data_IF_508234048795
#
_entry.id   IF_508234048795
#
_cell.length_a   1.000
_cell.length_b   1.000
_cell.length_c   1.000
_cell.angle_alpha   90.00
_cell.angle_beta   90.00
_cell.angle_gamma   90.00
#
_symmetry.space_group_name_H-M   'P 1'
#
loop_
_entity.id
_entity.type
_entity.pdbx_description
1 polymer ?
#
# COMPACT_ATOMS: atom_id res chain seq x y z
N UNK A 1 -12.09 7.51 18.60
CA UNK A 1 -11.93 5.78 18.17
C UNK A 1 -10.97 6.28 17.01
N UNK A 2 -9.54 5.68 17.05
CA UNK A 2 -8.99 5.25 15.94
C UNK A 2 -9.43 3.92 15.60
N UNK A 3 -9.96 4.40 13.95
CA UNK A 3 -10.15 2.63 13.30
C UNK A 3 -9.28 1.99 12.72
N UNK A 4 -8.61 1.20 13.40
CA UNK A 4 -7.83 0.12 13.51
C UNK A 4 -8.31 -0.30 11.34
N UNK A 5 -8.01 -0.22 10.74
CA UNK A 5 -8.71 -0.76 9.58
C UNK A 5 -8.38 -2.41 9.63
N UNK A 6 -9.61 -3.04 9.46
CA UNK A 6 -9.59 -4.50 9.33
C UNK A 6 -8.50 -5.12 8.20
N UNK A 7 -7.74 -5.71 8.42
CA UNK A 7 -6.82 -6.13 7.49
C UNK A 7 -6.76 -8.04 7.54
N UNK A 8 -6.94 -8.57 6.10
CA UNK A 8 -6.35 -9.56 5.99
C UNK A 8 -5.10 -9.95 5.26
N UNK A 9 -4.11 -11.27 5.78
CA UNK A 9 -3.35 -11.64 5.00
C UNK A 9 -3.42 -12.20 3.68
N UNK A 10 -2.96 -11.94 2.46
CA UNK A 10 -3.13 -12.84 1.80
C UNK A 10 -2.05 -12.82 0.69
N UNK A 11 -1.81 -14.11 0.00
CA UNK A 11 -0.17 -14.45 -0.55
C UNK A 11 -0.46 -14.23 -1.95
N UNK A 12 0.27 -13.58 -2.84
CA UNK A 12 0.62 -13.45 -4.01
C UNK A 12 1.69 -13.97 -4.93
N UNK A 13 1.52 -14.77 -6.03
CA UNK A 13 2.75 -14.96 -6.99
C UNK A 13 2.94 -14.05 -8.06
N UNK A 14 4.17 -13.76 -7.99
CA UNK A 14 4.59 -12.82 -9.28
C UNK A 14 5.80 -12.99 -9.52
N UNK A 15 6.50 -12.82 -10.99
CA UNK A 15 7.37 -13.17 -11.08
C UNK A 15 8.94 -12.40 -10.48
N UNK A 16 9.76 -13.66 -10.08
CA UNK A 16 11.19 -12.93 -9.46
C UNK A 16 11.41 -11.09 -9.89
N UNK A 17 11.72 -11.22 -11.31
CA UNK A 17 11.94 -9.95 -11.68
C UNK A 17 11.22 -8.52 -11.24
N UNK A 18 9.79 -8.50 -11.29
CA UNK A 18 8.64 -7.88 -10.96
C UNK A 18 8.51 -7.67 -9.55
N UNK A 19 9.22 -8.86 -8.91
CA UNK A 19 9.09 -8.42 -6.99
C UNK A 19 10.52 -7.67 -7.50
N UNK A 20 11.32 -7.84 -7.40
CA UNK A 20 12.54 -7.16 -7.03
C UNK A 20 12.62 -5.75 -7.35
N UNK A 21 12.23 -5.73 -8.92
CA UNK A 21 11.86 -4.01 -8.83
C UNK A 21 11.05 -3.07 -7.91
N UNK A 22 9.64 -3.75 -7.67
CA UNK A 22 8.39 -3.19 -6.75
C UNK A 22 9.40 -2.87 -5.34
N UNK A 23 10.47 -4.12 -4.98
CA UNK A 23 10.76 -3.92 -3.57
C UNK A 23 11.84 -2.90 -3.69
N UNK A 24 12.67 -2.45 -4.91
CA UNK A 24 13.88 -1.56 -5.55
C UNK A 24 12.64 -0.26 -5.16
N UNK A 25 11.93 0.22 -5.78
CA UNK A 25 10.76 0.96 -6.05
C UNK A 25 10.46 1.53 -4.46
N UNK A 26 10.13 0.73 -3.49
CA UNK A 26 9.51 0.80 -2.24
C UNK A 26 10.40 1.36 -1.17
N UNK A 27 12.00 0.98 -1.36
CA UNK A 27 13.04 1.54 -0.75
C UNK A 27 13.07 3.00 -0.98
N UNK A 28 13.55 3.13 -2.62
CA UNK A 28 13.62 4.56 -3.02
C UNK A 28 12.84 5.58 -2.56
N UNK A 29 11.21 4.99 -2.30
CA UNK A 29 9.87 5.99 -1.81
C UNK A 29 9.85 6.23 0.03
N UNK A 30 10.91 5.01 0.35
CA UNK A 30 10.89 5.41 2.12
C UNK A 30 9.30 4.43 2.31
N UNK A 31 9.22 3.84 1.27
CA UNK A 31 8.08 2.61 2.08
C UNK A 31 7.92 2.04 1.91
N UNK A 32 7.19 1.13 2.97
CA UNK A 32 7.30 -0.59 3.50
C UNK A 32 6.66 -1.16 1.74
N UNK A 33 7.25 -2.49 1.57
CA UNK A 33 7.08 -3.10 0.88
C UNK A 33 5.23 -3.54 0.24
N UNK A 34 4.48 -3.92 1.61
CA UNK A 34 3.33 -3.79 1.80
C UNK A 34 2.74 -2.86 1.43
N UNK A 35 2.92 -1.15 2.14
CA UNK A 35 2.50 0.05 1.48
C UNK A 35 2.67 0.55 0.10
N UNK A 36 3.94 -0.11 -0.41
CA UNK A 36 4.23 0.24 -1.97
C UNK A 36 3.04 -0.95 -2.95
N UNK A 37 3.06 -1.91 -2.40
CA UNK A 37 1.86 -2.73 -3.23
C UNK A 37 0.45 -2.31 -2.92
N UNK A 38 -0.64 -1.73 -1.49
CA UNK A 38 -1.16 -1.14 -1.01
C UNK A 38 -1.84 0.00 -2.66
N UNK A 39 -0.29 0.86 -2.43
CA UNK A 39 -0.23 2.41 -3.24
C UNK A 39 -0.56 1.68 -5.02
N UNK A 40 0.04 0.57 -5.41
CA UNK A 40 -0.70 0.55 -6.54
C UNK A 40 -2.03 -0.26 -6.78
N UNK A 41 -2.09 -0.72 -5.70
CA UNK A 41 -4.12 -1.39 -5.87
C UNK A 41 -4.72 -0.29 -6.16
N UNK A 42 -4.66 0.36 -5.07
CA UNK A 42 -5.66 1.78 -4.59
C UNK A 42 -5.49 2.66 -5.65
N UNK A 43 -4.32 3.00 -6.26
CA UNK A 43 -4.02 3.84 -7.69
C UNK A 43 -4.78 2.74 -8.79
N UNK A 44 -5.00 1.97 -8.75
CA UNK A 44 -5.23 1.41 -9.81
C UNK A 44 -6.62 0.94 -9.92
N UNK A 45 -7.78 0.88 -8.33
CA UNK A 45 -8.77 1.11 -8.18
C UNK A 45 -9.51 2.52 -8.49
N UNK A 46 -8.79 3.46 -7.87
CA UNK A 46 -8.85 5.12 -8.44
C UNK A 46 -9.34 5.35 -9.98
N UNK A 47 -8.13 5.30 -10.64
CA UNK A 47 -8.05 5.10 -11.84
C UNK A 47 -8.96 4.57 -12.72
N UNK A 48 -10.23 3.79 -11.87
CA UNK A 48 -10.91 3.08 -12.51
C UNK A 48 -12.50 3.26 -12.21
N UNK A 49 -12.04 4.15 -11.17
CA UNK A 49 -13.45 4.81 -10.12
C UNK A 49 -14.31 3.33 -9.41
N UNK A 50 -13.40 2.73 -9.06
CA UNK A 50 -13.62 1.70 -8.11
C UNK A 50 -13.16 2.17 -6.75
N UNK A 51 -12.67 2.81 -6.23
CA UNK A 51 -12.39 3.84 -5.10
C UNK A 51 -12.09 5.52 -5.46
N UNK A 52 -12.66 6.32 -4.67
CA UNK A 52 -12.72 7.33 -4.54
C UNK A 52 -11.39 7.87 -3.55
N UNK A 53 -10.12 9.15 -3.99
CA UNK A 53 -9.32 9.46 -3.34
C UNK A 53 -9.22 9.53 -2.01
N UNK A 54 -10.98 9.83 -1.54
CA UNK A 54 -10.95 10.15 -0.33
C UNK A 54 -11.02 8.72 0.87
N UNK A 55 -10.99 7.89 0.23
CA UNK A 55 -11.43 6.39 1.03
C UNK A 55 -10.37 5.50 0.49
N UNK A 56 -8.80 5.83 0.37
CA UNK A 56 -7.90 5.22 0.94
C UNK A 56 -7.50 5.50 2.10
N UNK A 57 -6.53 4.15 1.72
CA UNK A 57 -6.19 4.06 3.89
C UNK A 57 -4.91 4.61 3.84
N UNK A 58 -5.32 5.24 5.06
CA UNK A 58 -4.35 6.67 5.62
C UNK A 58 -3.72 5.88 6.49
N UNK A 59 -1.94 5.58 6.64
CA UNK A 59 -1.58 5.05 7.40
C UNK A 59 -1.19 6.06 8.43
N UNK A 60 -1.66 6.47 9.97
CA UNK A 60 -1.64 7.00 10.96
C UNK A 60 0.07 6.66 11.02
N UNK A 61 1.12 7.13 10.96
CA UNK A 61 1.98 6.45 11.62
C UNK A 61 2.14 6.40 13.49
N UNK A 62 1.64 5.42 13.91
CA UNK A 62 2.03 5.58 15.26
C UNK A 62 3.05 6.46 15.72
N UNK A 63 4.17 6.41 15.32
CA UNK A 63 5.37 7.12 15.96
C UNK A 63 5.45 9.34 15.79
N UNK A 64 4.54 9.41 14.27
CA UNK A 64 4.19 10.86 14.18
C UNK A 64 4.17 11.97 15.43
N UNK A 65 3.77 11.15 16.42
CA UNK A 65 3.95 12.04 17.79
C UNK A 65 4.49 11.59 19.07
N UNK A 66 5.49 12.87 18.58
CA UNK A 66 7.17 12.80 19.42
C UNK A 66 7.22 13.86 19.01
#
# INVERSE_FOLDING_TARGET
>A
MKKTTEMKVHSVRLPVRVWTIMRRLANQNYRSLNNQVLKIVEDWMVDRGYLEDSERTTFEDPNSGS
#
